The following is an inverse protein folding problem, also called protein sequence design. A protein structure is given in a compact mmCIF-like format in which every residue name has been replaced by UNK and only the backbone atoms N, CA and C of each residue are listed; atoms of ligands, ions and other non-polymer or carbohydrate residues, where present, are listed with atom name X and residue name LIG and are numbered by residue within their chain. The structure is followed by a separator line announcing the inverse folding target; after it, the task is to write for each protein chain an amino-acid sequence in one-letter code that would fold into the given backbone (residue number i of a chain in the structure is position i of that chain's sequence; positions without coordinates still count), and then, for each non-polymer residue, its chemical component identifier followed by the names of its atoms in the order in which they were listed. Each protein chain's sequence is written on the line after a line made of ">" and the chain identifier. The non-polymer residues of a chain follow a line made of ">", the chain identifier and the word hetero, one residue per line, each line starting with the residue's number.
data_IF_359908109753
#
_entry.id   IF_359908109753
#
_cell.length_a   1.000
_cell.length_b   1.000
_cell.length_c   1.000
_cell.angle_alpha   90.00
_cell.angle_beta   90.00
_cell.angle_gamma   90.00
#
_symmetry.space_group_name_H-M   'P 1'
#
loop_
_entity.id
_entity.type
_entity.pdbx_description
1 polymer ?
#
# COMPACT_ATOMS: atom_id res chain seq x y z
N UNK A 1 3.80 7.54 -18.49
CA UNK A 1 2.13 7.35 -18.70
C UNK A 1 1.59 7.39 -17.03
N UNK A 2 0.32 7.73 -17.53
CA UNK A 2 -0.61 8.02 -16.41
C UNK A 2 -1.09 6.83 -16.08
N UNK A 3 -1.85 6.66 -14.64
CA UNK A 3 -2.80 5.71 -14.34
C UNK A 3 -3.83 6.01 -13.92
N UNK A 4 -4.80 5.57 -14.42
CA UNK A 4 -6.17 6.17 -14.90
C UNK A 4 -7.06 6.58 -13.34
N UNK A 5 -6.06 5.12 -12.76
CA UNK A 5 -7.44 4.72 -11.27
C UNK A 5 -6.34 4.74 -10.17
N UNK A 6 -7.14 5.51 -9.24
CA UNK A 6 -6.14 5.54 -7.88
C UNK A 6 -7.20 5.14 -6.71
N UNK A 7 -6.60 4.09 -6.12
CA UNK A 7 -6.93 3.36 -5.08
C UNK A 7 -6.29 3.66 -3.98
N UNK A 8 -7.28 4.36 -2.87
CA UNK A 8 -6.94 4.65 -1.63
C UNK A 8 -6.76 3.82 -0.43
N UNK A 9 -6.06 2.86 -0.18
CA UNK A 9 -5.86 1.91 0.80
C UNK A 9 -5.82 2.39 2.15
N UNK A 10 -5.98 1.60 3.17
CA UNK A 10 -6.00 1.82 4.86
C UNK A 10 -4.87 0.59 5.08
N UNK A 11 -3.73 0.96 5.03
CA UNK A 11 -2.99 -0.45 5.12
C UNK A 11 -2.75 -0.89 6.79
N UNK A 12 -3.32 -0.02 7.97
CA UNK A 12 -3.22 -0.20 8.84
C UNK A 12 -4.78 -1.02 9.74
N UNK A 13 -5.48 -0.88 9.16
CA UNK A 13 -6.63 -2.09 9.42
C UNK A 13 -6.96 -3.74 9.56
N UNK A 14 -7.32 -4.04 10.13
CA UNK A 14 -7.67 -5.27 9.95
C UNK A 14 -6.26 -6.23 10.90
N UNK A 15 -6.37 -7.59 10.38
CA UNK A 15 -5.36 -8.29 11.40
C UNK A 15 -4.58 -8.63 10.34
N UNK A 16 -3.36 -8.90 10.71
CA UNK A 16 -2.12 -8.73 9.96
C UNK A 16 -1.79 -8.16 9.02
N UNK A 17 -2.42 -6.63 8.98
CA UNK A 17 -1.83 -5.92 8.79
C UNK A 17 -0.76 -4.86 8.88
N UNK A 18 -0.13 -4.19 8.20
CA UNK A 18 -0.05 -3.83 7.10
C UNK A 18 0.58 -4.94 6.17
N UNK A 19 0.85 -5.81 6.26
CA UNK A 19 1.84 -7.13 5.43
C UNK A 19 0.91 -7.97 4.55
N UNK A 20 -0.32 -8.05 5.43
CA UNK A 20 -1.32 -8.16 4.56
C UNK A 20 -1.73 -7.69 3.25
N UNK A 21 -2.09 -6.63 3.54
CA UNK A 21 -2.06 -5.42 2.54
C UNK A 21 -1.43 -4.83 1.32
N UNK A 22 -0.53 -5.27 1.85
CA UNK A 22 1.08 -4.72 1.30
C UNK A 22 0.88 -6.08 -0.12
N UNK A 23 0.65 -7.30 0.34
CA UNK A 23 0.94 -8.44 -0.27
C UNK A 23 -0.06 -8.42 -1.48
N UNK A 24 -1.38 -8.01 -0.91
CA UNK A 24 -2.79 -7.79 -1.73
C UNK A 24 -2.17 -6.99 -3.06
N UNK A 25 -1.68 -6.02 -2.72
CA UNK A 25 -1.27 -5.37 -3.79
C UNK A 25 -0.46 -5.45 -4.71
N UNK A 26 0.76 -6.04 -4.24
CA UNK A 26 1.47 -6.85 -5.01
C UNK A 26 0.71 -7.61 -6.19
N UNK A 27 0.16 -8.54 -5.78
CA UNK A 27 -0.73 -9.34 -6.22
C UNK A 27 -1.51 -8.80 -7.67
N UNK A 28 -2.45 -7.81 -6.82
CA UNK A 28 -3.54 -6.78 -7.65
C UNK A 28 -2.69 -6.15 -9.11
N UNK A 29 -1.51 -5.68 -8.45
CA UNK A 29 -0.56 -4.96 -10.13
C UNK A 29 -0.55 -5.72 -10.68
N UNK A 30 -0.03 -7.49 -10.35
CA UNK A 30 0.38 -7.90 -11.62
C UNK A 30 -0.82 -8.05 -12.59
N UNK A 31 -1.95 -8.16 -12.71
CA UNK A 31 -3.18 -7.65 -13.19
C UNK A 31 -3.30 -6.69 -13.29
N UNK A 32 -3.33 -5.30 -13.32
CA UNK A 32 -3.78 -4.67 -13.58
C UNK A 32 -2.77 -3.24 -13.83
N UNK A 33 -2.61 -2.50 -15.14
CA UNK A 33 -2.01 -1.69 -15.50
C UNK A 33 -1.88 -0.30 -15.18
N UNK A 34 -3.27 0.18 -14.94
CA UNK A 34 -3.78 1.22 -14.93
C UNK A 34 -3.93 1.86 -13.73
N UNK A 35 -3.23 0.74 -12.47
CA UNK A 35 -3.95 1.12 -11.14
C UNK A 35 -2.75 1.67 -10.37
N UNK A 36 -2.50 2.92 -9.50
CA UNK A 36 -1.61 3.38 -9.07
C UNK A 36 -2.12 3.27 -7.42
N UNK A 37 -1.65 3.17 -6.34
CA UNK A 37 -2.54 3.10 -4.96
C UNK A 37 -1.66 3.85 -4.33
N UNK A 38 -2.52 4.64 -3.12
CA UNK A 38 -2.48 5.35 -1.91
C UNK A 38 -2.66 4.77 -0.74
N UNK A 39 -0.85 4.63 -0.12
CA UNK A 39 -1.20 3.70 1.12
C UNK A 39 -1.62 4.51 2.21
N UNK A 40 -2.25 4.43 2.85
CA UNK A 40 -2.33 5.49 4.29
C UNK A 40 -1.76 4.64 5.62
N UNK A 41 -0.81 4.91 6.30
CA UNK A 41 -0.44 4.12 7.21
C UNK A 41 1.34 4.80 7.73
N UNK A 42 1.81 3.65 9.04
CA UNK A 42 3.12 3.85 9.28
C UNK A 42 4.09 3.57 8.30
N UNK A 43 4.57 4.48 7.67
CA UNK A 43 5.64 4.37 6.25
C UNK A 43 7.11 3.91 7.04
N UNK A 44 7.16 3.74 8.14
CA UNK A 44 8.14 2.56 8.53
C UNK A 44 7.95 1.65 8.75
N UNK A 45 6.91 0.95 8.63
CA UNK A 45 6.41 -0.25 8.57
C UNK A 45 5.81 -0.68 7.07
N UNK A 46 5.39 0.21 6.27
CA UNK A 46 4.84 -0.15 5.21
C UNK A 46 6.55 -0.18 4.60
N UNK A 47 6.87 0.59 4.19
CA UNK A 47 8.58 0.85 3.46
C UNK A 47 9.15 -0.71 3.03
N UNK A 48 9.47 -1.48 4.41
CA UNK A 48 10.35 -2.71 4.14
C UNK A 48 9.32 -3.46 3.52
N UNK A 49 8.48 -3.57 3.54
CA UNK A 49 7.14 -4.44 2.93
C UNK A 49 7.36 -4.05 1.29
N UNK A 50 7.09 -3.14 0.97
CA UNK A 50 7.35 -2.33 -0.32
C UNK A 50 8.36 -2.97 -0.82
N UNK A 51 9.40 -2.88 -0.09
CA UNK A 51 10.94 -3.73 -0.69
C UNK A 51 10.35 -5.08 -0.45
N UNK A 52 10.22 -5.48 0.30
CA UNK A 52 9.85 -6.86 0.54
C UNK A 52 9.29 -8.12 -0.37
N UNK A 53 8.33 -7.45 -1.09
CA UNK A 53 7.54 -7.64 -2.02
C UNK A 53 7.56 -7.24 -3.38
N UNK A 54 8.87 -6.09 -3.42
CA UNK A 54 9.41 -5.86 -5.24
C UNK A 54 8.43 -5.17 -5.59
N UNK A 55 7.78 -4.23 -5.17
CA UNK A 55 6.78 -3.36 -5.81
C UNK A 55 7.50 -2.37 -6.83
N UNK A 56 6.96 -2.39 -7.27
CA UNK A 56 7.42 -0.61 -8.15
C UNK A 56 7.28 0.63 -7.64
N UNK A 57 7.82 1.28 -6.84
CA UNK A 57 7.29 2.62 -5.96
C UNK A 57 7.23 3.71 -7.35
N UNK A 58 6.91 3.30 -8.92
CA UNK A 58 6.23 4.40 -9.34
C UNK A 58 4.55 4.24 -9.60
N UNK A 59 3.81 3.40 -8.64
CA UNK A 59 2.54 2.90 -8.49
C UNK A 59 1.86 3.07 -7.18
N UNK A 60 2.97 3.39 -6.80
CA UNK A 60 2.32 3.94 -5.17
C UNK A 60 2.73 4.73 -4.45
N UNK A 61 1.99 5.27 -3.25
CA UNK A 61 2.60 6.69 -2.79
C UNK A 61 1.99 6.57 -1.64
N UNK A 62 2.63 6.65 -0.41
CA UNK A 62 2.04 6.34 1.37
C UNK A 62 2.65 7.26 1.67
N UNK A 63 1.16 7.89 2.30
CA UNK A 63 0.32 8.73 3.07
C UNK A 63 1.05 8.58 4.45
N UNK A 64 1.76 9.39 5.24
CA UNK A 64 2.14 8.68 6.42
C UNK A 64 1.20 9.30 7.62
N UNK A 65 0.23 7.77 8.26
CA UNK A 65 -0.08 8.47 9.58
C UNK A 65 0.66 7.77 10.90
N UNK A 66 0.24 7.99 12.03
CA UNK A 66 0.90 7.83 12.82
C UNK A 66 -0.29 7.86 14.23
N UNK A 67 -1.83 8.15 13.60
CA UNK A 67 -3.13 7.74 14.08
C UNK A 67 -3.17 6.14 14.69
N UNK A 68 -2.81 5.88 15.63
CA UNK A 68 -3.40 4.94 16.16
C UNK A 68 -4.63 4.42 16.90
N UNK A 69 -5.28 4.35 16.10
CA UNK A 69 -6.99 3.86 16.55
C UNK A 69 -6.51 3.00 17.96
N UNK A 70 -6.90 3.26 19.02
CA UNK A 70 -6.53 2.16 20.02
C UNK A 70 -8.51 2.42 20.63
N UNK A 71 -8.79 1.66 21.08
CA UNK A 71 -10.41 2.25 21.61
C UNK A 71 -10.48 1.01 22.66
#
# INVERSE_FOLDING_TARGET
>A
MNRSISIAIDAMGGDNSPAKVIEGIKLHSKSSNDVSYKIFGDEKLINPLISKFSIDHKIIEIYHTDETISD
#
